data_IF_847633756479
#
_entry.id   IF_847633756479
#
_cell.length_a   1.000
_cell.length_b   1.000
_cell.length_c   1.000
_cell.angle_alpha   90.00
_cell.angle_beta   90.00
_cell.angle_gamma   90.00
#
_symmetry.space_group_name_H-M   'P 1'
#
loop_
_entity.id
_entity.type
_entity.pdbx_description
1 polymer ?
#
# COMPACT_ATOMS: atom_id res chain seq x y z
N UNK A 1 -4.53 0.24 29.48
CA UNK A 1 -3.76 0.16 28.32
C UNK A 1 -2.25 -0.90 28.57
N UNK A 2 -2.27 -1.51 27.76
CA UNK A 2 -1.04 -2.56 28.05
C UNK A 2 -0.21 -2.14 27.51
N UNK A 3 1.17 -1.53 27.99
CA UNK A 3 2.63 -0.69 27.09
C UNK A 3 3.65 -1.90 26.38
N UNK A 4 2.73 -2.97 26.09
CA UNK A 4 3.70 -4.05 24.80
C UNK A 4 3.34 -4.16 23.72
N UNK A 5 4.48 -4.13 23.24
CA UNK A 5 4.22 -4.64 21.68
C UNK A 5 6.12 -5.13 20.92
N UNK A 6 5.50 -5.61 20.02
CA UNK A 6 6.57 -5.88 19.03
C UNK A 6 6.82 -5.35 18.23
N UNK A 7 8.08 -4.70 17.39
CA UNK A 7 8.20 -3.78 16.66
C UNK A 7 9.29 -3.71 15.62
N UNK A 8 8.71 -3.91 14.31
CA UNK A 8 9.12 -4.30 13.11
C UNK A 8 9.98 -2.65 12.43
N UNK A 9 10.98 -2.76 11.81
CA UNK A 9 11.55 -1.82 10.59
C UNK A 9 11.46 -1.81 9.50
N UNK A 10 11.32 -1.20 8.65
CA UNK A 10 11.61 -1.24 7.51
C UNK A 10 13.05 -1.64 6.97
N UNK A 11 13.68 -2.05 5.92
CA UNK A 11 15.31 -2.48 5.33
C UNK A 11 16.00 -1.46 5.13
N UNK A 12 16.68 -1.88 4.12
CA UNK A 12 17.37 -1.03 3.79
C UNK A 12 17.43 -0.16 2.66
N UNK A 13 17.09 1.51 2.91
CA UNK A 13 16.18 2.11 1.67
C UNK A 13 17.37 3.10 0.97
N UNK A 14 17.75 2.69 -0.35
CA UNK A 14 18.00 3.86 -1.02
C UNK A 14 17.42 5.18 -1.42
N UNK A 15 17.26 6.12 -0.93
CA UNK A 15 16.08 7.37 -1.52
C UNK A 15 16.89 8.49 -1.91
N UNK A 16 16.56 8.75 -2.80
CA UNK A 16 16.88 10.21 -4.10
C UNK A 16 16.28 9.85 -4.89
N UNK A 17 16.65 11.10 -5.82
CA UNK A 17 16.47 11.13 -6.90
C UNK A 17 17.86 10.50 -7.68
N UNK A 18 17.09 9.68 -8.97
CA UNK A 18 18.31 9.05 -9.93
C UNK A 18 18.99 7.56 -9.55
N UNK A 19 18.62 7.54 -7.90
CA UNK A 19 19.02 6.44 -7.31
C UNK A 19 18.55 4.81 -8.65
N UNK A 20 17.64 5.08 -9.03
CA UNK A 20 17.49 3.67 -9.93
C UNK A 20 18.97 3.22 -10.81
N UNK A 21 19.59 4.03 -10.85
CA UNK A 21 20.83 3.84 -11.64
C UNK A 21 21.25 2.69 -10.55
N UNK A 22 21.24 2.33 -9.14
CA UNK A 22 22.04 1.82 -8.25
C UNK A 22 20.91 0.31 -8.31
N UNK A 23 20.31 -0.16 -9.39
CA UNK A 23 19.20 -1.44 -9.61
C UNK A 23 20.43 -2.56 -9.15
N UNK A 24 21.28 -2.82 -10.52
CA UNK A 24 22.48 -3.54 -10.70
C UNK A 24 23.24 -3.80 -9.57
N UNK A 25 23.42 -3.01 -9.01
CA UNK A 25 24.37 -3.41 -7.18
C UNK A 25 23.56 -3.52 -6.32
N UNK A 26 22.53 -3.22 -5.94
CA UNK A 26 21.40 -3.58 -4.89
C UNK A 26 20.79 -4.84 -5.42
N UNK A 27 20.81 -5.56 -6.61
CA UNK A 27 20.73 -7.32 -6.77
C UNK A 27 21.71 -7.53 -6.26
N UNK A 28 23.03 -7.14 -6.26
CA UNK A 28 24.07 -8.01 -5.95
C UNK A 28 24.06 -7.93 -4.40
N UNK A 29 23.73 -7.12 -3.92
CA UNK A 29 23.87 -6.72 -2.15
C UNK A 29 22.70 -7.82 -1.95
N UNK A 30 21.64 -7.83 -2.62
CA UNK A 30 20.92 -9.02 -1.98
C UNK A 30 21.30 -10.26 -2.33
N UNK A 31 22.78 -10.81 -3.47
CA UNK A 31 22.68 -11.70 -3.35
C UNK A 31 22.12 -12.12 -4.81
N UNK A 32 21.20 -11.76 -5.81
CA UNK A 32 20.49 -11.64 -7.07
C UNK A 32 21.60 -11.66 -8.29
N UNK A 33 21.95 -12.43 -9.07
CA UNK A 33 22.54 -13.02 -10.06
C UNK A 33 21.67 -12.96 -11.61
N UNK A 34 20.58 -13.40 -11.32
CA UNK A 34 19.95 -13.46 -12.27
C UNK A 34 18.36 -13.25 -11.99
N UNK A 35 17.66 -11.94 -12.32
CA UNK A 35 17.11 -11.28 -11.07
C UNK A 35 15.58 -11.57 -12.31
N UNK A 36 14.50 -11.89 -11.93
CA UNK A 36 13.00 -11.54 -12.78
C UNK A 36 12.81 -10.07 -12.19
N UNK A 37 12.22 -9.56 -13.17
CA UNK A 37 11.45 -7.87 -13.42
C UNK A 37 10.07 -8.19 -13.14
N UNK A 38 9.23 -8.29 -12.08
CA UNK A 38 7.92 -8.16 -12.27
C UNK A 38 7.01 -6.91 -12.14
N UNK A 39 6.31 -6.48 -12.97
CA UNK A 39 5.44 -4.94 -13.35
C UNK A 39 4.45 -5.75 -13.47
N UNK A 40 3.50 -4.13 -14.39
CA UNK A 40 2.05 -4.71 -14.87
C UNK A 40 2.64 -4.28 -16.16
N UNK A 41 1.51 -4.63 -16.89
CA UNK A 41 1.34 -4.09 -18.52
C UNK A 41 1.62 -3.00 -18.80
N UNK A 42 1.17 -1.36 -18.00
CA UNK A 42 1.24 -0.52 -18.52
C UNK A 42 2.65 -0.29 -18.18
N UNK A 43 3.38 -0.27 -17.12
CA UNK A 43 4.82 0.27 -16.79
C UNK A 43 5.63 -0.58 -17.83
N UNK A 44 5.16 -1.65 -17.91
CA UNK A 44 5.80 -2.87 -18.90
C UNK A 44 6.72 -2.13 -20.00
N UNK A 45 5.93 -1.24 -20.82
CA UNK A 45 6.32 -0.77 -22.37
C UNK A 45 7.36 0.56 -21.72
N UNK A 46 7.20 1.29 -20.79
CA UNK A 46 7.54 2.96 -20.59
C UNK A 46 9.08 2.66 -20.20
N UNK A 47 9.29 4.01 -20.71
CA UNK A 47 10.78 4.51 -20.48
C UNK A 47 11.23 4.34 -18.95
N UNK A 48 10.75 4.41 -18.15
CA UNK A 48 11.19 4.09 -16.72
C UNK A 48 11.60 2.56 -16.71
N UNK A 49 10.66 1.99 -16.86
CA UNK A 49 11.23 0.43 -17.10
C UNK A 49 11.95 -0.38 -18.02
N UNK A 50 12.30 0.64 -19.26
CA UNK A 50 13.03 -0.06 -20.78
C UNK A 50 14.92 0.41 -19.95
N UNK A 51 14.77 1.74 -19.11
CA UNK A 51 15.77 2.04 -18.68
C UNK A 51 16.44 1.10 -17.63
N UNK A 52 15.04 0.72 -16.71
CA UNK A 52 15.47 0.02 -15.73
C UNK A 52 16.43 -1.51 -16.20
N UNK A 53 15.67 -1.98 -17.34
CA UNK A 53 16.22 -3.39 -17.81
C UNK A 53 17.11 -3.10 -18.73
N UNK A 54 18.00 -2.11 -19.57
CA UNK A 54 18.78 -1.55 -20.05
C UNK A 54 19.91 -1.96 -18.49
N UNK A 55 19.90 -0.82 -17.81
CA UNK A 55 20.95 -0.99 -16.72
C UNK A 55 20.92 -2.20 -15.92
N UNK A 56 19.75 -2.95 -15.68
CA UNK A 56 20.12 -4.83 -15.39
C UNK A 56 21.36 -5.27 -16.88
N UNK A 57 20.64 -5.29 -18.28
CA UNK A 57 21.76 -6.03 -19.17
C UNK A 57 23.20 -5.43 -19.22
N UNK A 58 23.47 -4.29 -18.77
CA UNK A 58 24.63 -3.40 -18.98
C UNK A 58 25.76 -4.24 -17.89
N UNK A 59 24.97 -4.53 -16.65
CA UNK A 59 25.45 -5.19 -15.88
C UNK A 59 25.23 -7.02 -15.59
N UNK A 60 24.98 -7.41 -16.67
CA UNK A 60 25.02 -8.73 -17.13
C UNK A 60 24.10 -9.71 -16.31
N UNK A 61 23.11 -8.83 -15.51
CA UNK A 61 22.33 -9.52 -15.37
C UNK A 61 21.17 -9.60 -16.03
N UNK A 62 20.99 -9.47 -17.29
CA UNK A 62 19.53 -9.55 -18.39
C UNK A 62 18.65 -8.71 -18.10
N UNK A 63 17.52 -9.41 -18.53
CA UNK A 63 16.72 -8.23 -18.94
C UNK A 63 14.59 -9.28 -18.90
N UNK A 64 15.11 -10.15 -18.00
CA UNK A 64 14.25 -10.91 -17.91
C UNK A 64 12.97 -10.23 -17.33
N UNK A 65 11.53 -10.00 -17.96
CA UNK A 65 10.61 -9.11 -17.66
C UNK A 65 9.37 -10.29 -17.22
N UNK A 66 8.29 -10.51 -16.12
CA UNK A 66 6.74 -10.87 -15.99
C UNK A 66 6.18 -9.38 -15.99
N UNK A 67 4.77 -9.16 -16.84
CA UNK A 67 4.57 -7.85 -17.25
C UNK A 67 2.79 -8.66 -16.99
N UNK A 68 2.45 -9.76 -16.42
CA UNK A 68 0.90 -9.91 -16.23
C UNK A 68 0.64 -10.04 -15.32
N UNK A 69 0.54 -8.99 -14.13
CA UNK A 69 0.18 -8.08 -13.38
C UNK A 69 -1.22 -7.57 -13.42
N UNK A 70 -2.11 -7.89 -13.13
CA UNK A 70 -3.46 -7.28 -13.09
C UNK A 70 -3.78 -6.47 -11.97
N UNK A 71 -4.01 -4.79 -11.93
CA UNK A 71 -4.50 -3.73 -10.75
C UNK A 71 -4.68 -4.40 -9.31
N UNK A 72 -5.39 -5.46 -9.21
CA UNK A 72 -5.70 -6.20 -8.33
C UNK A 72 -5.48 -7.77 -8.64
N UNK A 73 -4.03 -8.23 -8.37
CA UNK A 73 -3.63 -9.60 -8.91
C UNK A 73 -4.08 -10.26 -8.13
N UNK A 74 -3.96 -11.37 -8.27
CA UNK A 74 -4.82 -12.87 -8.03
C UNK A 74 -4.06 -13.57 -7.75
N UNK A 75 -4.21 -15.22 -7.81
CA UNK A 75 -3.64 -16.43 -7.73
C UNK A 75 -3.43 -17.04 -9.16
N UNK A 76 -3.78 -16.31 -9.76
CA UNK A 76 -3.40 -17.05 -11.87
C UNK A 76 -2.25 -16.14 -11.93
N UNK A 77 -2.71 -15.01 -11.57
CA UNK A 77 -1.39 -13.78 -12.07
C UNK A 77 0.15 -14.60 -10.84
N UNK A 78 0.07 -14.63 -9.73
CA UNK A 78 1.07 -15.44 -8.87
C UNK A 78 1.38 -16.39 -9.58
N UNK A 79 0.28 -17.62 -9.59
CA UNK A 79 0.99 -18.51 -10.50
C UNK A 79 1.85 -19.29 -11.85
N UNK A 80 1.41 -18.09 -12.55
CA UNK A 80 1.83 -17.47 -13.62
C UNK A 80 3.37 -16.63 -13.51
N UNK A 81 3.59 -16.10 -12.12
CA UNK A 81 4.70 -15.69 -12.39
C UNK A 81 5.90 -16.16 -11.94
N UNK A 82 5.75 -17.19 -10.76
CA UNK A 82 5.97 -18.55 -10.40
C UNK A 82 6.65 -19.09 -11.79
N UNK A 83 5.85 -19.27 -12.79
CA UNK A 83 6.16 -20.32 -13.65
C UNK A 83 6.97 -19.69 -14.54
N UNK A 84 6.86 -18.27 -14.79
CA UNK A 84 8.14 -17.63 -15.75
C UNK A 84 9.35 -17.71 -14.53
N UNK A 85 9.18 -17.12 -13.62
CA UNK A 85 10.81 -17.39 -12.50
C UNK A 85 11.16 -18.85 -12.46
N UNK A 86 10.33 -20.12 -12.56
CA UNK A 86 11.37 -21.14 -12.98
C UNK A 86 11.92 -21.63 -14.24
N UNK A 87 10.51 -21.14 -15.16
CA UNK A 87 11.21 -21.53 -16.74
C UNK A 87 12.70 -20.72 -16.74
N UNK A 88 12.35 -19.34 -15.97
CA UNK A 88 13.59 -18.84 -16.45
C UNK A 88 14.97 -19.01 -15.74
N UNK A 89 14.80 -20.26 -14.75
CA UNK A 89 15.82 -20.25 -13.33
C UNK A 89 16.46 -18.96 -13.14
N UNK A 90 15.31 -18.11 -12.25
CA UNK A 90 15.78 -16.90 -11.71
C UNK A 90 16.16 -17.16 -10.68
N UNK A 91 17.07 -16.05 -9.58
CA UNK A 91 17.46 -16.70 -8.28
C UNK A 91 17.11 -15.65 -7.70
N UNK A 92 15.90 -14.33 -7.93
CA UNK A 92 15.65 -13.69 -7.21
C UNK A 92 14.76 -12.68 -8.43
N UNK A 93 13.95 -11.48 -7.53
CA UNK A 93 13.01 -10.97 -7.89
C UNK A 93 13.20 -9.21 -7.63
N UNK A 94 13.06 -8.67 -8.43
CA UNK A 94 13.25 -7.42 -8.60
C UNK A 94 11.08 -7.20 -8.90
N UNK A 95 10.75 -6.28 -7.40
CA UNK A 95 9.19 -6.01 -7.70
C UNK A 95 9.29 -4.47 -7.86
N UNK A 96 8.73 -4.64 -8.97
CA UNK A 96 8.69 -3.07 -9.54
C UNK A 96 7.43 -2.48 -10.17
N UNK A 97 7.08 -1.73 -9.69
CA UNK A 97 5.72 -0.72 -9.84
C UNK A 97 5.26 0.00 -8.28
N UNK A 98 3.45 -0.19 -8.67
CA UNK A 98 2.34 0.48 -7.39
C UNK A 98 2.32 -0.92 -6.85
N UNK A 99 1.59 -0.50 -5.64
CA UNK A 99 1.25 -1.88 -5.03
C UNK A 99 0.76 -3.19 -5.63
N UNK A 100 0.19 -2.98 -7.02
CA UNK A 100 0.22 -4.93 -7.25
C UNK A 100 1.15 -5.36 -8.03
N UNK A 101 2.17 -4.76 -8.57
CA UNK A 101 3.44 -4.89 -8.95
C UNK A 101 4.22 -5.12 -8.06
N UNK A 102 4.61 -4.37 -6.91
CA UNK A 102 5.09 -4.84 -5.56
C UNK A 102 4.91 -6.57 -4.66
N UNK A 103 3.42 -5.92 -4.86
CA UNK A 103 2.52 -7.37 -3.93
C UNK A 103 2.94 -8.06 -4.79
N UNK A 104 2.61 -8.64 -6.02
CA UNK A 104 2.85 -9.73 -6.88
C UNK A 104 4.66 -10.31 -6.84
N UNK A 105 5.54 -9.20 -7.61
CA UNK A 105 6.59 -9.61 -7.11
C UNK A 105 7.13 -10.48 -5.68
N UNK A 106 6.69 -9.72 -4.83
CA UNK A 106 7.04 -10.33 -3.51
C UNK A 106 6.15 -12.02 -3.23
N UNK A 107 5.21 -12.12 -4.00
CA UNK A 107 4.27 -13.08 -3.60
C UNK A 107 5.28 -14.56 -4.70
N UNK A 108 5.66 -14.07 -6.07
CA UNK A 108 6.41 -14.63 -6.79
C UNK A 108 7.75 -15.28 -6.70
N UNK A 109 8.38 -14.36 -5.30
CA UNK A 109 9.68 -14.54 -4.88
C UNK A 109 9.19 -15.49 -3.88
N UNK A 110 8.40 -15.52 -2.96
CA UNK A 110 7.83 -16.26 -1.65
C UNK A 110 7.36 -17.34 -2.36
N UNK A 111 6.71 -17.71 -3.19
CA UNK A 111 5.75 -19.12 -3.92
C UNK A 111 6.95 -19.95 -4.91
N UNK A 112 8.16 -18.94 -4.91
CA UNK A 112 8.98 -20.26 -6.00
C UNK A 112 9.24 -21.07 -5.41
N UNK A 113 9.77 -20.86 -4.73
CA UNK A 113 10.05 -22.19 -3.40
C UNK A 113 9.41 -23.17 -2.53
N UNK A 114 7.95 -22.62 -2.98
CA UNK A 114 7.11 -23.43 -1.92
C UNK A 114 6.44 -24.25 -2.63
N UNK A 115 6.04 -25.57 -2.03
CA UNK A 115 5.20 -26.40 -2.29
C UNK A 115 3.85 -26.33 -1.94
N UNK A 116 3.48 -25.77 -0.83
CA UNK A 116 1.71 -25.34 -0.53
C UNK A 116 1.14 -24.39 -0.96
N UNK A 117 -0.08 -24.62 -1.38
CA UNK A 117 -0.75 -23.53 -2.54
C UNK A 117 -1.09 -22.01 -1.89
N UNK A 118 -0.99 -20.66 -2.42
CA UNK A 118 -1.20 -19.74 -1.90
C UNK A 118 -2.11 -19.64 -0.48
N UNK A 119 -3.38 -20.01 -0.32
CA UNK A 119 -3.81 -19.75 0.57
C UNK A 119 -3.89 -20.19 2.02
N UNK A 120 -2.69 -21.05 1.89
CA UNK A 120 -2.32 -21.82 3.39
C UNK A 120 -1.77 -20.75 3.94
N UNK A 121 -0.55 -19.38 3.19
CA UNK A 121 0.23 -18.33 3.99
C UNK A 121 -0.87 -17.63 4.06
N UNK A 122 -2.09 -17.35 4.08
CA UNK A 122 -2.94 -16.20 4.57
C UNK A 122 -2.67 -15.72 5.92
N UNK A 123 -3.04 -14.39 6.39
CA UNK A 123 -2.52 -13.72 7.58
C UNK A 123 -3.29 -14.22 8.25
N UNK A 124 -2.81 -15.01 8.50
CA UNK A 124 -4.41 -16.09 10.32
C UNK A 124 -3.28 -16.30 11.18
N UNK A 125 -3.60 -15.88 12.62
CA UNK A 125 -2.37 -16.41 13.35
C UNK A 125 -0.87 -16.99 12.83
N UNK A 126 -0.37 -18.11 13.24
CA UNK A 126 0.61 -18.50 13.07
C UNK A 126 0.79 -18.84 11.43
N UNK A 127 0.09 -18.68 10.73
CA UNK A 127 -0.47 -19.68 9.57
C UNK A 127 1.14 -19.40 8.68
N UNK A 128 2.07 -18.50 8.76
CA UNK A 128 3.33 -17.78 8.08
C UNK A 128 4.30 -19.08 8.56
N UNK A 129 4.21 -19.67 9.48
CA UNK A 129 4.86 -20.55 9.77
C UNK A 129 5.09 -21.81 9.14
N UNK A 130 3.88 -21.82 8.35
CA UNK A 130 3.99 -23.04 7.31
C UNK A 130 5.25 -23.20 6.48
N UNK A 131 5.36 -21.91 6.17
CA UNK A 131 6.32 -21.43 5.04
C UNK A 131 7.72 -22.19 4.95
N UNK A 132 8.22 -22.59 4.00
CA UNK A 132 9.63 -22.95 4.39
C UNK A 132 10.49 -21.63 3.78
N UNK A 133 10.84 -21.07 5.11
CA UNK A 133 12.13 -19.91 4.65
C UNK A 133 13.05 -19.88 3.88
N UNK A 134 13.51 -21.22 3.78
CA UNK A 134 15.19 -21.18 3.04
C UNK A 134 15.43 -20.99 1.66
N UNK A 135 13.72 -21.42 1.12
CA UNK A 135 13.73 -21.48 -0.36
C UNK A 135 13.04 -20.05 -0.68
N UNK A 136 12.74 -19.27 0.15
CA UNK A 136 12.20 -17.61 -0.34
C UNK A 136 13.48 -17.11 -0.68
N UNK A 137 12.68 -16.49 -2.27
CA UNK A 137 13.95 -15.76 -2.83
C UNK A 137 14.37 -14.51 -2.22
N UNK A 138 15.37 -13.82 -2.88
CA UNK A 138 15.16 -12.56 -2.26
C UNK A 138 14.36 -11.32 -3.00
N UNK A 139 14.54 -10.60 -2.45
CA UNK A 139 13.37 -9.18 -3.10
C UNK A 139 14.70 -7.96 -3.19
N UNK A 140 14.96 -7.28 -4.27
CA UNK A 140 14.58 -5.94 -4.78
C UNK A 140 13.42 -4.82 -5.16
N UNK A 141 13.03 -4.32 -4.20
CA UNK A 141 11.60 -3.22 -4.47
C UNK A 141 12.09 -2.27 -5.07
N UNK A 142 11.03 -1.75 -6.02
CA UNK A 142 11.40 -0.01 -6.69
C UNK A 142 9.31 0.57 -6.96
N UNK A 143 9.29 0.97 -5.92
CA UNK A 143 8.04 1.44 -5.83
C UNK A 143 8.19 2.89 -7.10
N UNK A 144 7.21 2.88 -7.63
CA UNK A 144 6.79 3.93 -8.70
C UNK A 144 5.52 4.86 -9.30
N UNK A 145 4.65 4.68 -7.55
CA UNK A 145 4.07 5.30 -6.65
C UNK A 145 4.10 5.94 -5.33
N UNK A 146 3.65 7.00 -4.66
CA UNK A 146 3.96 7.46 -3.46
C UNK A 146 2.40 7.07 -2.89
N UNK A 147 2.00 5.61 -2.79
CA UNK A 147 0.83 5.63 -1.77
C UNK A 147 1.04 4.51 -0.51
N UNK A 148 0.80 2.84 -1.31
CA UNK A 148 1.02 2.00 -0.80
C UNK A 148 1.76 1.25 0.07
N UNK A 149 3.40 2.05 0.31
CA UNK A 149 4.55 1.47 1.26
C UNK A 149 4.31 -0.18 1.15
N UNK A 150 4.33 -0.66 -0.08
CA UNK A 150 4.40 -1.83 -0.05
C UNK A 150 6.00 -2.56 0.12
N UNK A 151 7.19 -1.64 -0.71
CA UNK A 151 8.21 -1.71 -0.86
C UNK A 151 8.63 -2.25 0.84
N UNK A 152 8.06 -1.56 1.77
CA UNK A 152 8.59 -1.49 3.33
C UNK A 152 7.65 -2.54 3.93
N UNK A 153 6.49 -2.93 3.40
CA UNK A 153 5.43 -3.75 3.73
C UNK A 153 6.27 -5.26 4.10
N UNK A 154 5.96 -6.49 5.49
CA UNK A 154 6.01 -7.38 5.25
C UNK A 154 4.76 -8.38 4.81
N UNK A 155 3.98 -8.23 3.70
CA UNK A 155 2.62 -8.65 3.22
C UNK A 155 2.40 -8.13 1.59
N UNK A 156 1.78 -8.67 1.24
CA UNK A 156 0.92 -8.72 0.36
C UNK A 156 -0.91 -8.90 -0.01
N UNK A 157 -1.36 -8.30 -0.72
CA UNK A 157 -2.60 -8.19 -1.00
C UNK A 157 -2.89 -9.00 -2.07
N UNK A 158 -3.48 -9.93 -2.13
CA UNK A 158 -4.10 -10.98 -3.32
C UNK A 158 -5.43 -11.33 -3.69
N UNK A 159 -5.93 -10.75 -4.36
CA UNK A 159 -7.63 -11.25 -4.51
C UNK A 159 -7.80 -12.92 -5.17
N UNK A 160 -8.80 -13.31 -4.20
CA UNK A 160 -8.81 -14.46 -4.36
C UNK A 160 -10.19 -14.68 -5.31
N UNK A 161 -9.83 -14.79 -6.46
CA UNK A 161 -10.79 -15.00 -7.89
C UNK A 161 -12.37 -15.60 -7.54
N UNK A 162 -12.22 -16.23 -6.75
CA UNK A 162 -13.51 -16.93 -6.42
C UNK A 162 -14.69 -16.64 -5.27
N UNK A 163 -13.96 -16.00 -4.37
CA UNK A 163 -14.57 -15.33 -3.29
C UNK A 163 -14.20 -13.96 -3.37
N UNK A 164 -14.05 -13.27 -4.43
CA UNK A 164 -13.69 -11.72 -4.60
C UNK A 164 -13.12 -11.36 -3.76
N UNK A 165 -12.61 -11.33 -2.59
CA UNK A 165 -12.04 -10.55 -1.20
C UNK A 165 -10.49 -10.69 -1.60
N UNK A 166 -10.35 -9.68 -0.92
CA UNK A 166 -8.71 -8.96 -0.62
C UNK A 166 -8.09 -9.85 0.86
N UNK A 167 -6.97 -10.77 0.03
CA UNK A 167 -6.62 -11.76 1.35
C UNK A 167 -5.18 -11.15 1.44
N UNK A 168 -4.38 -10.77 2.43
CA UNK A 168 -3.49 -10.51 3.20
C UNK A 168 -2.25 -11.73 3.05
N UNK A 169 -1.65 -12.09 2.50
CA UNK A 169 -0.02 -13.04 2.63
C UNK A 169 0.62 -12.29 2.79
N UNK A 170 1.30 -12.61 4.35
CA UNK A 170 2.04 -12.37 5.34
C UNK A 170 3.08 -13.46 5.57
N UNK A 171 4.38 -12.90 5.89
CA UNK A 171 5.69 -13.83 6.42
C UNK A 171 6.64 -12.57 5.97
N UNK A 172 7.53 -12.71 7.50
CA UNK A 172 8.65 -11.60 7.47
C UNK A 172 10.11 -11.83 6.62
N UNK A 173 9.85 -12.85 5.82
CA UNK A 173 10.77 -12.61 4.42
C UNK A 173 10.43 -11.40 3.33
N UNK A 174 8.85 -11.67 3.05
CA UNK A 174 8.42 -10.28 2.17
C UNK A 174 8.67 -9.41 2.38
N UNK A 175 10.12 -8.89 3.26
CA UNK A 175 10.68 -7.76 3.14
C UNK A 175 11.59 -7.42 2.23
N UNK A 176 11.31 -6.62 2.02
CA UNK A 176 13.08 -6.59 0.20
C UNK A 176 14.22 -6.32 1.30
N UNK A 177 15.32 -6.86 0.40
CA UNK A 177 16.19 -7.02 0.92
C UNK A 177 17.06 -5.57 0.52
N UNK A 178 16.67 -4.94 -0.03
CA UNK A 178 17.02 -3.60 -0.60
C UNK A 178 15.98 -2.62 -1.48
N UNK A 179 15.75 -1.84 -1.43
CA UNK A 179 14.27 -1.15 -1.78
C UNK A 179 14.97 0.09 -2.33
N UNK A 180 14.55 0.67 -3.59
CA UNK A 180 15.32 1.84 -4.45
C UNK A 180 13.70 2.74 -4.22
N UNK A 181 14.15 3.75 -3.78
CA UNK A 181 12.77 4.58 -3.59
C UNK A 181 13.88 6.73 -4.21
N UNK A 182 12.99 5.52 -5.49
CA UNK A 182 13.94 7.03 -6.76
C UNK A 182 11.90 7.78 -7.10
N UNK A 183 12.15 9.29 -6.78
CA UNK A 183 10.98 9.76 -6.95
C UNK A 183 11.15 10.00 -8.45
N UNK A 184 11.97 10.13 -9.28
CA UNK A 184 12.10 10.71 -10.59
C UNK A 184 11.14 9.18 -11.38
N UNK A 185 11.08 7.95 -10.73
CA UNK A 185 10.10 7.05 -11.61
C UNK A 185 8.52 7.46 -11.17
N UNK A 186 8.33 8.24 -10.33
CA UNK A 186 6.97 8.80 -10.00
C UNK A 186 6.31 10.13 -10.72
N UNK A 187 7.57 10.99 -11.70
CA UNK A 187 6.81 11.76 -12.14
C UNK A 187 5.97 11.84 -13.52
N UNK A 188 6.17 10.35 -14.00
CA UNK A 188 4.81 10.45 -15.10
C UNK A 188 3.20 9.97 -14.51
N UNK A 189 3.15 9.82 -12.85
CA UNK A 189 2.06 9.31 -12.98
C UNK A 189 0.76 10.39 -13.23
N UNK A 190 -0.39 10.31 -13.70
CA UNK A 190 -1.16 10.95 -13.94
C UNK A 190 -2.20 11.83 -12.73
N UNK A 191 -2.80 12.58 -12.76
CA UNK A 191 -3.00 13.51 -11.51
C UNK A 191 -3.73 12.87 -10.51
N UNK A 192 -4.40 11.53 -10.64
CA UNK A 192 -5.84 11.38 -10.43
C UNK A 192 -4.73 10.12 -9.49
N UNK A 193 -4.02 9.23 -10.28
CA UNK A 193 -3.18 7.69 -9.48
C UNK A 193 -2.65 9.06 -8.32
N UNK A 194 -2.04 10.41 -8.65
CA UNK A 194 -1.13 11.29 -7.76
C UNK A 194 -2.12 11.44 -6.70
N UNK A 195 -3.04 11.75 -6.72
CA UNK A 195 -4.00 11.98 -5.27
C UNK A 195 -4.30 10.93 -4.84
N UNK A 196 -4.91 9.66 -5.47
CA UNK A 196 -5.62 8.23 -4.65
C UNK A 196 -4.64 8.12 -3.94
N UNK A 197 -2.65 7.81 -4.47
CA UNK A 197 -2.43 7.44 -3.93
C UNK A 197 -1.43 7.90 -2.52
N UNK A 198 -1.81 9.13 -2.57
CA UNK A 198 -1.51 10.38 -1.94
C UNK A 198 -2.33 10.14 -0.65
N UNK A 199 -3.50 10.01 -0.76
CA UNK A 199 -4.57 9.83 0.03
C UNK A 199 -4.64 8.65 0.25
N UNK A 200 -4.07 7.28 0.19
CA UNK A 200 -3.99 6.14 0.63
C UNK A 200 -2.96 6.42 1.71
N UNK A 201 -1.54 6.81 1.34
CA UNK A 201 -0.45 7.27 2.04
C UNK A 201 -1.15 8.18 3.35
N UNK A 202 -1.58 9.22 3.49
CA UNK A 202 -2.81 9.95 4.15
C UNK A 202 -3.26 8.86 5.35
N UNK A 203 -4.10 7.88 4.62
CA UNK A 203 -5.37 7.30 5.30
C UNK A 203 -3.78 6.11 6.05
N UNK A 204 -3.43 5.83 5.58
CA UNK A 204 -2.27 4.64 6.33
C UNK A 204 -1.94 5.46 7.61
N UNK A 205 -1.38 6.58 7.46
CA UNK A 205 -0.82 7.44 9.00
C UNK A 205 -2.07 7.99 9.70
N UNK A 206 -3.38 8.46 8.96
CA UNK A 206 -4.52 8.50 10.29
C UNK A 206 -4.85 7.13 10.59
N UNK A 207 -4.90 6.14 10.05
CA UNK A 207 -5.84 5.29 10.93
C UNK A 207 -4.65 4.41 11.66
N UNK A 208 -3.08 4.27 11.37
CA UNK A 208 -2.20 3.84 12.66
C UNK A 208 -2.09 4.92 13.61
N UNK A 209 -2.57 6.43 13.66
CA UNK A 209 -2.15 7.29 14.41
C UNK A 209 -3.15 7.05 15.29
N UNK A 210 -4.44 6.80 15.21
CA UNK A 210 -6.08 6.42 15.46
C UNK A 210 -5.83 5.21 16.41
N UNK A 211 -5.39 3.76 16.01
CA UNK A 211 -5.84 2.66 16.29
C UNK A 211 -5.01 3.06 17.79
N UNK A 212 -5.59 1.70 18.51
CA UNK A 212 -5.78 1.89 20.35
C UNK A 212 -4.44 0.94 20.99
N UNK A 213 -4.17 0.76 19.84
CA UNK A 213 -2.82 -0.32 20.07
C UNK A 213 -1.63 0.54 20.53
N UNK A 214 -0.52 -0.39 21.13
CA UNK A 214 0.43 1.09 21.98
C UNK A 214 2.29 0.26 20.79
N UNK A 215 2.33 1.57 20.02
CA UNK A 215 2.60 1.80 19.47
C UNK A 215 3.91 3.13 19.31
N UNK A 216 4.45 3.95 19.90
CA UNK A 216 4.76 5.15 20.02
C UNK A 216 5.54 5.56 18.69
N UNK A 217 6.36 4.48 18.20
CA UNK A 217 7.16 5.19 17.16
C UNK A 217 6.66 5.25 15.68
N UNK A 218 5.13 4.52 14.83
CA UNK A 218 4.38 4.63 14.56
C UNK A 218 3.47 5.53 14.54
N UNK A 219 3.09 6.05 16.35
CA UNK A 219 2.66 7.75 16.37
C UNK A 219 3.23 8.50 15.60
N UNK A 220 4.68 8.29 15.85
CA UNK A 220 5.70 9.53 15.32
C UNK A 220 5.79 9.68 14.03
N UNK A 221 5.66 8.30 13.67
CA UNK A 221 6.13 8.43 12.07
C UNK A 221 4.90 8.76 11.25
N UNK A 222 3.76 8.24 11.68
CA UNK A 222 2.35 8.84 11.15
C UNK A 222 2.33 10.40 11.50
N UNK A 223 2.49 10.98 12.11
CA UNK A 223 2.26 12.45 12.45
C UNK A 223 3.41 13.27 11.64
N UNK A 224 4.36 12.72 11.13
CA UNK A 224 5.22 13.33 10.01
C UNK A 224 4.29 12.85 8.60
N UNK A 225 3.89 11.39 8.78
CA UNK A 225 3.75 11.29 7.01
C UNK A 225 2.50 12.19 7.28
N UNK A 226 1.54 12.50 7.83
CA UNK A 226 0.31 13.22 7.75
C UNK A 226 0.52 14.71 6.99
N UNK A 227 1.70 15.30 7.94
CA UNK A 227 2.31 16.55 7.86
C UNK A 227 3.24 16.56 6.20
N UNK A 228 4.26 16.09 5.70
CA UNK A 228 4.62 15.38 4.41
C UNK A 228 3.28 15.41 3.55
N UNK A 229 1.91 14.73 3.56
CA UNK A 229 0.97 14.90 2.61
C UNK A 229 0.16 16.17 2.63
N UNK A 230 0.02 16.92 3.83
CA UNK A 230 -0.36 18.14 3.96
C UNK A 230 -0.06 18.60 3.12
N UNK A 231 1.58 19.03 3.20
CA UNK A 231 2.30 19.94 2.49
C UNK A 231 2.83 19.91 1.00
N UNK A 232 2.43 18.47 0.44
CA UNK A 232 3.39 18.02 -0.23
C UNK A 232 2.64 17.58 -1.60
N UNK A 233 1.11 16.38 -1.40
CA UNK A 233 0.24 16.69 -2.29
C UNK A 233 -0.20 17.07 -3.17
N UNK A 234 -0.50 18.80 -2.70
CA UNK A 234 -1.10 19.54 -3.61
C UNK A 234 -0.45 19.72 -4.56
N UNK A 235 0.86 19.97 -3.70
CA UNK A 235 2.33 20.73 -4.80
C UNK A 235 2.18 19.09 -5.68
N UNK A 236 2.55 17.98 -5.56
CA UNK A 236 2.76 17.33 -6.94
C UNK A 236 1.88 16.76 -7.38
N UNK A 237 0.60 17.17 -7.08
CA UNK A 237 -0.65 16.86 -7.42
C UNK A 237 -1.16 18.30 -8.67
N UNK A 238 -0.67 19.43 -8.14
CA UNK A 238 -0.27 20.99 -9.01
C UNK A 238 0.46 20.62 -10.47
N UNK A 239 1.90 20.15 -10.01
CA UNK A 239 2.74 19.99 -10.96
C UNK A 239 3.69 18.40 -10.42
N UNK A 240 3.21 17.69 -11.63
CA UNK A 240 3.45 16.15 -11.39
C UNK A 240 5.45 16.19 -11.76
N UNK A 241 5.46 17.52 -11.94
CA UNK A 241 7.13 17.20 -12.02
C UNK A 241 8.16 17.86 -10.78
N UNK A 242 7.12 18.41 -10.02
CA UNK A 242 7.97 18.80 -8.38
C UNK A 242 8.46 17.68 -7.43
N UNK A 243 10.43 17.55 -8.20
CA UNK A 243 10.72 16.24 -7.69
C UNK A 243 10.64 16.45 -6.66
N UNK A 244 10.80 17.51 -5.57
CA UNK A 244 10.58 17.62 -3.77
C UNK A 244 9.61 17.43 -3.30
N UNK A 245 8.51 17.84 -3.87
CA UNK A 245 7.22 17.19 -3.59
C UNK A 245 6.87 15.75 -3.76
N UNK A 246 7.27 15.16 -5.28
CA UNK A 246 7.56 13.69 -5.37
C UNK A 246 8.12 13.09 -4.32
N UNK A 247 9.49 13.54 -3.78
CA UNK A 247 10.50 12.82 -2.69
C UNK A 247 9.60 12.70 -1.58
N UNK A 248 8.98 13.91 -1.26
CA UNK A 248 8.28 13.88 0.12
C UNK A 248 6.90 12.82 0.19
N UNK A 249 6.31 12.70 -0.92
CA UNK A 249 5.51 11.86 -1.31
C UNK A 249 5.71 10.30 -0.79
N UNK A 250 6.56 9.97 -1.95
CA UNK A 250 7.42 9.08 -0.77
C UNK A 250 7.70 8.83 0.28
N UNK A 251 8.53 9.65 0.73
CA UNK A 251 9.07 9.28 2.28
C UNK A 251 7.49 9.18 3.40
N UNK A 252 6.25 9.67 2.74
CA UNK A 252 4.72 10.04 3.00
C UNK A 252 4.23 8.57 3.11
N UNK A 253 4.38 7.68 2.39
CA UNK A 253 4.02 6.35 1.77
C UNK A 253 4.77 5.35 2.20
N UNK A 254 5.83 5.19 2.50
CA UNK A 254 7.20 4.21 3.23
C UNK A 254 6.85 5.15 4.95
N UNK A 255 6.43 5.68 5.38
CA UNK A 255 6.03 6.19 6.55
C UNK A 255 4.95 5.78 7.23
N UNK A 256 3.81 5.85 6.04
CA UNK A 256 1.93 5.36 6.22
C UNK A 256 2.22 3.71 6.66
N UNK A 257 3.27 3.21 5.63
CA UNK A 257 3.43 2.03 5.47
C UNK A 257 4.16 1.52 6.51
N UNK A 258 4.79 1.52 7.31
CA UNK A 258 5.38 1.30 8.37
C UNK A 258 4.51 1.95 9.62
N UNK A 259 4.19 2.84 9.85
CA UNK A 259 3.14 2.52 11.06
C UNK A 259 1.75 2.15 11.01
N UNK A 260 1.80 1.71 10.29
CA UNK A 260 0.06 0.60 10.41
C UNK A 260 0.43 -0.89 10.95
N UNK A 261 1.73 -0.82 11.13
CA UNK A 261 2.31 -1.56 11.74
C UNK A 261 1.31 -1.72 13.48
N UNK A 262 1.08 -0.81 13.44
CA UNK A 262 0.41 -0.48 14.93
C UNK A 262 -1.58 -0.63 14.92
N UNK A 263 -1.69 -0.68 13.56
CA UNK A 263 -3.17 -1.00 12.83
C UNK A 263 -3.64 -0.07 12.04
N UNK A 264 -4.83 -0.84 10.76
CA UNK A 264 -5.62 0.14 10.15
C UNK A 264 -6.93 -0.15 10.77
N UNK A 265 -7.76 0.49 9.54
CA UNK A 265 -8.95 0.74 10.87
C UNK A 265 -10.11 0.94 9.58
N UNK A 266 -11.31 1.44 10.02
CA UNK A 266 -12.81 1.19 9.15
C UNK A 266 -12.48 1.74 7.79
N UNK A 267 -11.49 2.84 7.55
CA UNK A 267 -11.26 3.43 6.10
C UNK A 267 -10.61 1.78 5.06
N UNK A 268 -9.82 1.31 5.42
CA UNK A 268 -9.78 0.36 4.57
C UNK A 268 -10.55 -1.07 4.89
N UNK A 269 -11.01 -1.07 6.06
CA UNK A 269 -11.89 -2.37 6.04
C UNK A 269 -13.59 -2.46 5.01
N UNK A 270 -13.14 -0.47 4.78
CA UNK A 270 -14.73 -0.43 3.74
C UNK A 270 -13.81 -0.67 2.54
N UNK A 271 -12.74 0.14 2.20
CA UNK A 271 -12.30 0.15 1.04
C UNK A 271 -11.91 -0.90 0.11
N UNK A 272 -11.77 -2.02 1.07
CA UNK A 272 -11.15 -3.17 0.49
C UNK A 272 -12.75 -4.25 -0.18
N UNK A 273 -13.14 -4.06 0.33
CA UNK A 273 -14.77 -4.65 -0.24
C UNK A 273 -15.59 -4.39 -1.65
N UNK A 274 -15.23 -2.98 -1.19
CA UNK A 274 -15.91 -1.88 -2.33
C UNK A 274 -14.48 -2.08 -3.31
N UNK A 275 -13.37 -2.35 -3.35
CA UNK A 275 -12.43 -2.24 -4.81
C UNK A 275 -12.60 -3.93 -5.09
N UNK A 276 -12.71 -4.47 -4.30
CA UNK A 276 -12.36 -6.03 -4.54
C UNK A 276 -14.16 -6.53 -5.38
N UNK A 277 -15.02 -5.74 -5.21
CA UNK A 277 -16.32 -5.68 -6.07
C UNK A 277 -16.56 -4.94 -6.88
N UNK A 278 -16.09 -4.07 -7.05
CA UNK A 278 -16.64 -3.04 -8.04
C UNK A 278 -15.01 -2.24 -8.70
N UNK A 279 -14.27 -2.82 -8.58
CA UNK A 279 -12.49 -2.30 -9.31
C UNK A 279 -11.76 -0.76 -9.31
N UNK A 280 -12.78 -0.14 -8.12
CA UNK A 280 -12.31 0.88 -7.96
C UNK A 280 -10.96 1.18 -7.46
N UNK A 281 -10.12 2.30 -7.80
CA UNK A 281 -9.45 2.54 -7.42
C UNK A 281 -9.13 2.86 -5.86
N UNK A 282 -8.06 2.08 -5.45
CA UNK A 282 -8.10 1.50 -3.53
C UNK A 282 -7.87 3.21 -2.73
N UNK A 283 -6.83 4.08 -3.30
CA UNK A 283 -6.29 5.20 -2.33
C UNK A 283 -7.94 6.41 -2.75
N UNK A 284 -8.47 6.45 -4.11
CA UNK A 284 -9.30 7.11 -4.11
C UNK A 284 -10.89 6.65 -2.76
N UNK A 285 -11.04 5.37 -2.86
CA UNK A 285 -12.44 4.88 -2.18
C UNK A 285 -11.94 5.35 -1.15
N UNK A 286 -10.47 4.94 -0.17
CA UNK A 286 -9.80 5.48 0.84
C UNK A 286 -9.89 6.94 1.22
N UNK A 287 -10.37 7.25 0.36
CA UNK A 287 -10.86 9.06 0.70
C UNK A 287 -11.99 9.46 0.73
N UNK A 288 -13.10 8.83 -0.14
CA UNK A 288 -14.26 9.04 0.24
C UNK A 288 -15.02 8.06 1.38
N UNK A 289 -14.18 7.40 1.82
CA UNK A 289 -14.24 6.54 2.93
C UNK A 289 -14.10 7.61 4.13
N UNK A 290 -12.94 8.44 3.95
CA UNK A 290 -12.31 8.56 5.10
C UNK A 290 -12.93 10.08 5.92
N UNK A 291 -14.24 10.82 5.56
CA UNK A 291 -14.74 12.27 6.42
C UNK A 291 -15.69 11.11 6.97
N UNK A 292 -17.09 10.30 6.87
CA UNK A 292 -17.49 9.30 7.34
C UNK A 292 -17.17 8.95 8.05
N UNK A 293 -15.93 7.97 8.03
CA UNK A 293 -14.97 7.13 9.34
C UNK A 293 -14.40 8.15 10.38
N UNK A 294 -14.06 8.80 10.10
CA UNK A 294 -13.42 10.14 10.80
C UNK A 294 -14.63 9.99 12.19
N UNK A 295 -15.92 10.92 11.56
CA UNK A 295 -17.03 11.44 12.20
C UNK A 295 -17.67 9.99 13.13
N UNK A 296 -18.05 9.15 12.88
CA UNK A 296 -18.45 7.70 13.31
C UNK A 296 -16.74 7.67 14.02
N UNK A 297 -15.96 7.72 14.15
CA UNK A 297 -14.60 7.53 15.06
C UNK A 297 -14.75 8.51 16.39
N UNK A 298 -15.25 9.69 16.28
CA UNK A 298 -15.13 10.97 16.92
C UNK A 298 -15.10 10.75 18.52
N UNK A 299 -16.54 9.53 19.15
CA UNK A 299 -16.11 9.53 20.37
C UNK A 299 -14.78 8.64 20.89
N UNK A 300 -14.26 8.69 20.47
CA UNK A 300 -12.85 7.66 20.28
C UNK A 300 -11.74 8.53 20.30
N UNK A 301 -11.32 9.14 19.29
CA UNK A 301 -10.43 9.53 18.52
C UNK A 301 -10.44 11.45 19.06
N UNK A 302 -11.53 11.86 19.51
CA UNK A 302 -11.51 13.45 19.42
C UNK A 302 -9.96 14.11 19.84
N UNK A 303 -10.06 13.98 20.67
CA UNK A 303 -8.33 14.38 21.44
C UNK A 303 -7.09 14.18 20.67
N UNK A 304 -6.88 13.01 20.36
CA UNK A 304 -5.89 12.12 19.64
C UNK A 304 -5.36 13.25 18.43
N UNK A 305 -6.90 13.55 17.31
CA UNK A 305 -7.02 14.24 16.65
C UNK A 305 -6.85 15.41 16.80
N UNK A 306 -7.10 15.92 18.16
CA UNK A 306 -6.82 17.69 18.39
C UNK A 306 -5.62 17.84 18.36
N UNK A 307 -4.62 16.51 19.20
CA UNK A 307 -3.38 16.52 18.95
C UNK A 307 -2.71 16.78 18.21
N UNK A 308 -2.96 16.10 16.66
CA UNK A 308 -2.76 15.79 15.46
C UNK A 308 -2.76 17.18 14.52
N UNK A 309 -4.23 18.00 14.56
CA UNK A 309 -4.08 18.76 14.16
C UNK A 309 -3.34 20.15 14.76
N UNK A 310 -3.27 20.25 15.97
CA UNK A 310 -2.19 20.25 16.79
C UNK A 310 -0.60 20.92 15.55
N UNK A 311 -0.41 19.58 15.74
CA UNK A 311 1.04 19.58 15.15
C UNK A 311 0.81 19.89 13.84
N UNK A 312 -0.53 19.84 13.06
CA UNK A 312 -0.35 19.93 12.00
C UNK A 312 -0.78 21.52 11.58
N UNK A 313 -0.62 22.30 12.49
CA UNK A 313 -0.95 24.00 12.31
C UNK A 313 -2.38 24.09 11.71
N UNK A 314 -3.09 23.33 12.39
CA UNK A 314 -4.66 23.29 11.82
C UNK A 314 -5.39 23.91 13.39
N UNK A 315 -6.37 24.75 13.49
CA UNK A 315 -6.69 25.30 14.14
C UNK A 315 -8.58 24.29 14.34
N UNK A 316 -8.74 24.91 15.67
CA UNK A 316 -10.15 24.19 15.75
C UNK A 316 -10.50 22.58 16.04
N UNK A 317 -8.89 22.07 16.41
CA UNK A 317 -8.56 20.69 16.93
C UNK A 317 -9.27 19.81 15.51
N UNK A 318 -10.06 18.47 16.44
CA UNK A 318 -10.51 17.86 15.35
C UNK A 318 -11.58 18.44 14.21
N UNK A 319 -12.61 19.12 14.56
CA UNK A 319 -13.78 19.87 13.50
C UNK A 319 -12.44 20.07 12.84
N UNK A 320 -11.73 20.71 13.18
CA UNK A 320 -10.23 21.66 12.11
C UNK A 320 -10.21 20.62 11.34
N UNK A 321 -9.53 19.48 11.71
CA UNK A 321 -8.75 18.30 11.51
C UNK A 321 -10.01 17.67 9.92
N UNK A 322 -11.10 17.76 10.31
CA UNK A 322 -12.38 16.80 9.82
C UNK A 322 -12.15 18.10 8.47
N UNK A 323 -12.29 19.05 8.51
CA UNK A 323 -12.93 20.07 7.34
C UNK A 323 -11.21 20.34 6.69
N UNK A 324 -10.01 20.34 7.19
CA UNK A 324 -8.71 20.09 6.46
C UNK A 324 -9.22 18.81 5.39
N UNK A 325 -9.55 17.81 5.89
CA UNK A 325 -9.88 16.31 4.91
C UNK A 325 -10.53 16.85 4.14
N UNK A 326 -11.61 17.50 4.39
CA UNK A 326 -12.89 17.75 3.54
C UNK A 326 -12.35 18.64 2.01
N UNK A 327 -11.36 19.97 2.37
CA UNK A 327 -10.75 20.71 1.73
C UNK A 327 -9.70 20.18 1.04
N UNK A 328 -9.12 19.02 1.53
CA UNK A 328 -8.09 18.62 0.81
C UNK A 328 -8.62 17.69 -0.55
N UNK A 329 -9.42 16.67 0.03
CA UNK A 329 -10.31 16.18 -1.03
C UNK A 329 -10.99 16.75 -2.26
N UNK A 330 -11.60 17.96 -2.02
CA UNK A 330 -12.03 19.19 -2.93
C UNK A 330 -10.78 19.61 -4.30
N UNK A 331 -9.74 19.81 -3.06
CA UNK A 331 -8.70 20.09 -4.05
C UNK A 331 -7.74 19.41 -4.91
N UNK A 332 -8.42 18.04 -4.59
CA UNK A 332 -7.21 17.10 -5.68
C UNK A 332 -8.15 16.52 -6.18
N UNK A 333 -9.94 16.84 -6.14
CA UNK A 333 -10.75 16.64 -6.86
C UNK A 333 -11.28 15.02 -6.50
N UNK A 334 -11.26 14.86 -5.63
CA UNK A 334 -11.89 13.49 -5.13
C UNK A 334 -13.61 13.08 -5.16
N UNK A 335 -14.24 12.56 -5.14
CA UNK A 335 -15.50 11.59 -5.77
C UNK A 335 -15.76 11.66 -4.20
N UNK A 336 -17.08 12.01 -4.22
CA UNK A 336 -17.63 12.68 -2.68
C UNK A 336 -18.49 11.47 -2.27
N UNK A 337 -18.95 10.38 -3.08
CA UNK A 337 -19.93 9.00 -2.94
C UNK A 337 -19.23 8.26 -3.74
N UNK A 338 -20.09 6.91 -3.27
CA UNK A 338 -19.38 5.58 -4.29
C UNK A 338 -20.69 6.08 -5.50
N UNK A 339 -21.45 6.68 -5.28
CA UNK A 339 -22.10 7.22 -6.51
C UNK A 339 -21.59 8.22 -7.36
N UNK A 340 -20.67 8.79 -7.19
CA UNK A 340 -19.39 9.74 -8.08
C UNK A 340 -18.23 8.56 -8.38
N UNK A 341 -18.08 7.49 -7.66
CA UNK A 341 -17.29 6.49 -8.12
C UNK A 341 -17.64 5.59 -8.95
N UNK A 342 -19.18 5.70 -9.55
CA UNK A 342 -19.63 5.01 -11.08
C UNK A 342 -20.45 4.16 -9.99
N UNK A 343 -21.18 3.78 -8.83
CA UNK A 343 -21.42 2.35 -7.90
C UNK A 343 -22.39 3.39 -7.54
N UNK A 344 -23.92 3.69 -8.46
CA UNK A 344 -25.15 3.63 -8.09
C UNK A 344 -26.16 2.49 -7.09
N UNK A 345 -25.50 1.69 -7.28
CA UNK A 345 -26.86 0.43 -6.48
C UNK A 345 -25.68 -0.22 -5.84
N UNK A 346 -24.71 0.20 -4.63
CA UNK A 346 -24.07 -0.46 -3.95
C UNK A 346 -24.64 -2.27 -2.82
N UNK A 347 -24.17 -3.08 -3.22
CA UNK A 347 -24.05 -4.65 -2.85
C UNK A 347 -23.93 -4.34 -0.99
N UNK A 348 -24.65 -3.57 -0.67
CA UNK A 348 -24.27 -3.16 1.09
C UNK A 348 -24.04 -4.38 2.16
N UNK A 349 -24.70 -5.05 1.32
CA UNK A 349 -24.74 -6.56 2.66
C UNK A 349 -23.41 -7.49 2.14
N UNK A 350 -22.98 -7.20 0.89
CA UNK A 350 -22.03 -8.10 0.43
C UNK A 350 -20.56 -7.24 1.05
N UNK A 351 -21.05 -5.64 1.09
CA UNK A 351 -19.75 -4.86 1.59
C UNK A 351 -19.58 -5.22 2.98
N UNK A 352 -20.87 -5.28 3.70
CA UNK A 352 -20.79 -5.12 5.36
C UNK A 352 -20.16 -6.21 5.69
N UNK A 353 -20.40 -7.90 4.75
CA UNK A 353 -19.67 -9.10 4.99
C UNK A 353 -18.41 -8.89 5.43
N UNK A 354 -17.93 -8.71 4.25
CA UNK A 354 -16.43 -8.34 3.51
C UNK A 354 -15.91 -7.52 4.30
N UNK A 355 -15.92 -6.14 5.15
CA UNK A 355 -16.19 -5.12 6.02
C UNK A 355 -15.52 -5.92 7.26
N UNK A 356 -16.49 -6.62 8.00
CA UNK A 356 -16.13 -6.84 9.22
C UNK A 356 -15.39 -8.13 9.05
N UNK A 357 -15.07 -8.82 8.16
CA UNK A 357 -14.02 -10.01 8.19
C UNK A 357 -12.80 -9.41 8.18
N UNK A 358 -12.35 -8.05 7.57
CA UNK A 358 -11.46 -7.82 6.88
C UNK A 358 -10.39 -7.54 7.99
N UNK A 359 -8.97 -7.47 8.02
CA UNK A 359 -7.99 -7.78 9.05
C UNK A 359 -8.01 -6.44 9.74
N UNK A 360 -8.18 -5.57 8.64
CA UNK A 360 -8.16 -3.89 9.29
C UNK A 360 -9.32 -3.64 10.27
N UNK A 361 -10.22 -4.60 10.63
CA UNK A 361 -11.34 -4.11 11.47
C UNK A 361 -11.13 -3.85 12.85
N UNK A 362 -9.62 -4.98 12.99
CA UNK A 362 -9.53 -5.11 14.31
C UNK A 362 -8.72 -3.80 14.97
N UNK A 363 -8.28 -2.72 14.21
CA UNK A 363 -7.33 -1.37 14.70
C UNK A 363 -8.27 -0.68 14.72
N UNK A 364 -9.87 -0.48 14.28
CA UNK A 364 -10.73 0.40 13.92
C UNK A 364 -10.88 1.06 15.73
N UNK A 365 -10.68 2.42 16.22
CA UNK A 365 -11.06 2.73 17.91
C UNK A 365 -12.32 2.53 18.44
N UNK A 366 -13.57 2.38 17.54
CA UNK A 366 -14.41 2.06 17.85
C UNK A 366 -14.88 0.32 17.28
N UNK A 367 -15.41 -0.58 17.83
CA UNK A 367 -15.89 -1.96 17.08
C UNK A 367 -17.08 -1.71 16.08
N UNK A 368 -16.83 -2.27 15.04
CA UNK A 368 -17.78 -2.47 14.06
C UNK A 368 -18.23 -3.36 14.09
N UNK A 369 -19.43 -3.32 13.79
CA UNK A 369 -20.92 -3.90 13.79
C UNK A 369 -21.46 -3.95 12.25
N UNK A 370 -22.76 -4.93 12.67
CA UNK A 370 -23.28 -4.85 11.39
C UNK A 370 -23.93 -3.70 11.01
N UNK A 371 -24.74 -3.38 12.09
CA UNK A 371 -25.75 -2.18 12.25
C UNK A 371 -24.68 -0.62 11.86
N UNK A 372 -23.76 -0.68 12.43
CA UNK A 372 -22.79 0.50 12.43
C UNK A 372 -21.51 0.62 11.05
N UNK A 373 -21.53 -0.47 10.36
CA UNK A 373 -20.84 -0.60 8.93
C UNK A 373 -21.90 -0.70 7.85
N UNK A 374 -23.22 -0.69 7.90
CA UNK A 374 -24.28 -0.78 7.47
C UNK A 374 -24.46 1.01 6.90
N UNK A 375 -24.52 1.82 7.98
CA UNK A 375 -25.19 3.05 8.63
C UNK A 375 -23.59 4.19 7.37
N UNK A 376 -22.50 3.64 7.76
CA UNK A 376 -21.39 3.96 7.61
C UNK A 376 -21.28 3.84 5.83
N UNK A 377 -22.05 2.74 5.22
CA UNK A 377 -22.10 2.60 3.91
C UNK A 377 -23.14 3.16 3.01
N UNK A 378 -24.03 3.63 3.83
CA UNK A 378 -25.45 4.11 3.24
C UNK A 378 -24.60 5.58 3.24
N UNK A 379 -24.26 6.15 4.12
CA UNK A 379 -23.75 7.43 4.57
C UNK A 379 -22.85 8.01 3.45
N UNK A 380 -21.96 7.07 2.86
CA UNK A 380 -20.81 7.09 1.54
C UNK A 380 -21.66 6.95 0.33
N UNK A 381 -22.64 6.14 -0.14
CA UNK A 381 -23.37 5.97 -1.25
C UNK A 381 -23.92 7.20 -1.74
#
# INVERSE_FOLDING_TARGET
>A
MTLNANWSYPTSIRFGAGRISEIADACFVAGIKKPLLVTDRGLAGMEITQKTLNLLDDAGLGRAIFANVDPNPNEKNASAGVAAYKAGNHDGVIAFGGGSGLDLGKVVAFLAGQSRPIWDFEDIDDWWTRANSDVIAPIVAVPTTAGTGSEVGRASVITNSITQQKKIIFHPKFLPTVVICDPELTVGMPKFITAGTGLDAFAHCVEAYCSPHYHPMSQGMALEGMRLVKEYLPRAYSDGTDLEARSHMMSAAAMGATAFQKGLGAIHALSHPIGAIYHTHHGTTNAVCMPAVLKFNKPAIKDTLAEAANYLSISDGFDGFCKFVDELNDSLAIPKSLADLGIENPDIDRIVSGALIDPSTGGNPIKMTEENTRKLIIEIS
#
